data_IF_364098218077
#
_entry.id   IF_364098218077
#
_cell.length_a   1.000
_cell.length_b   1.000
_cell.length_c   1.000
_cell.angle_alpha   90.00
_cell.angle_beta   90.00
_cell.angle_gamma   90.00
#
_symmetry.space_group_name_H-M   'P 1'
#
loop_
_entity.id
_entity.type
_entity.pdbx_description
1 polymer ?
#
# COMPACT_ATOMS: atom_id res chain seq x y z
N UNK A 1 10.69 44.52 15.76
CA UNK A 1 9.89 43.97 14.91
C UNK A 1 10.97 42.65 13.86
N UNK A 2 12.07 43.30 13.67
CA UNK A 2 12.78 42.30 13.11
C UNK A 2 13.07 41.20 13.37
N UNK A 3 13.66 40.87 14.59
CA UNK A 3 13.79 39.61 15.02
C UNK A 3 12.67 39.06 15.06
N UNK A 4 11.68 39.23 15.18
CA UNK A 4 10.01 37.99 15.63
C UNK A 4 10.06 37.76 13.92
N UNK A 5 9.86 38.07 12.75
CA UNK A 5 9.60 37.68 11.33
C UNK A 5 10.65 36.68 10.92
N UNK A 6 12.18 36.65 11.73
CA UNK A 6 13.46 35.61 11.30
C UNK A 6 13.05 34.35 12.27
N UNK A 7 12.31 34.48 13.47
CA UNK A 7 12.11 33.25 14.48
C UNK A 7 10.45 32.52 13.61
N UNK A 8 10.01 33.37 13.61
CA UNK A 8 8.84 32.98 12.86
C UNK A 8 9.56 32.37 11.37
N UNK A 9 10.17 32.32 10.76
CA UNK A 9 10.49 31.81 9.43
C UNK A 9 11.35 30.85 9.68
N UNK A 10 12.24 30.68 10.45
CA UNK A 10 12.75 29.61 10.98
C UNK A 10 11.87 28.60 11.47
N UNK A 11 11.03 28.75 12.50
CA UNK A 11 10.24 27.65 12.88
C UNK A 11 9.33 26.56 11.95
N UNK A 12 8.82 27.99 10.74
CA UNK A 12 8.07 27.17 9.84
C UNK A 12 8.52 26.83 8.75
N UNK A 13 10.32 27.06 8.63
CA UNK A 13 10.85 26.02 7.88
C UNK A 13 11.04 24.52 8.69
N UNK A 14 11.54 24.56 10.07
CA UNK A 14 11.44 23.12 10.26
C UNK A 14 10.61 22.05 11.07
N UNK A 15 9.44 23.01 10.60
CA UNK A 15 8.14 22.72 10.79
C UNK A 15 7.65 22.12 9.04
N UNK A 16 8.28 22.34 8.26
CA UNK A 16 7.99 21.76 6.42
C UNK A 16 9.58 20.99 6.50
N UNK A 17 10.33 20.65 7.13
CA UNK A 17 11.31 19.89 6.95
C UNK A 17 11.14 18.48 7.84
N UNK A 18 10.20 18.64 8.75
CA UNK A 18 10.10 17.66 9.59
C UNK A 18 9.08 16.63 8.51
N UNK A 19 7.84 17.34 7.78
CA UNK A 19 6.80 17.13 6.81
C UNK A 19 7.10 16.40 5.45
N UNK A 20 8.71 16.56 5.28
CA UNK A 20 9.11 15.67 3.83
C UNK A 20 9.39 14.33 3.97
N UNK A 21 9.40 13.64 5.52
CA UNK A 21 9.71 12.42 5.97
C UNK A 21 8.85 11.52 5.89
N UNK A 22 7.35 12.15 5.57
CA UNK A 22 6.71 11.48 6.17
C UNK A 22 5.90 10.42 4.78
N UNK A 23 6.39 10.29 3.52
CA UNK A 23 6.32 10.04 2.36
C UNK A 23 6.30 8.57 2.78
N UNK A 24 5.73 7.80 2.16
CA UNK A 24 5.59 5.99 2.01
C UNK A 24 6.92 5.95 1.15
N UNK A 25 8.20 5.21 1.38
CA UNK A 25 8.83 5.08 0.23
C UNK A 25 8.99 4.02 -0.39
N UNK A 26 8.49 2.84 -0.43
CA UNK A 26 8.36 1.92 -1.28
C UNK A 26 6.75 1.74 -1.90
N UNK A 27 7.01 1.60 -3.51
CA UNK A 27 5.80 1.06 -3.90
C UNK A 27 5.55 -0.48 -4.68
N UNK A 28 4.73 -1.16 -3.85
CA UNK A 28 4.38 -2.59 -4.23
C UNK A 28 3.07 -2.79 -4.93
N UNK A 29 3.55 -3.38 -6.30
CA UNK A 29 2.46 -3.69 -7.21
C UNK A 29 2.28 -5.00 -6.79
N UNK A 30 0.78 -5.44 -6.87
CA UNK A 30 -0.13 -6.42 -6.42
C UNK A 30 -0.76 -7.25 -7.70
N UNK A 31 -0.43 -8.16 -8.27
CA UNK A 31 -1.32 -8.49 -9.25
C UNK A 31 -1.66 -10.45 -9.38
N UNK A 32 -2.72 -10.81 -8.97
CA UNK A 32 -3.42 -12.28 -9.36
C UNK A 32 -4.19 -12.31 -10.14
N UNK A 33 -4.67 -13.74 -10.17
CA UNK A 33 -5.95 -14.16 -10.56
C UNK A 33 -6.70 -14.88 -9.96
N UNK A 34 -7.95 -14.87 -9.56
CA UNK A 34 -9.06 -15.46 -8.94
C UNK A 34 -9.51 -16.57 -9.68
N UNK A 35 -9.35 -18.10 -9.68
CA UNK A 35 -9.42 -19.26 -10.29
C UNK A 35 -10.66 -19.11 -9.72
N UNK A 36 -12.10 -19.43 -11.04
CA UNK A 36 -13.44 -19.87 -11.00
C UNK A 36 -14.01 -18.61 -10.21
N UNK A 37 -13.78 -17.26 -10.36
CA UNK A 37 -14.38 -15.84 -10.06
C UNK A 37 -15.95 -15.46 -10.74
N UNK A 38 -16.56 -14.94 -10.83
CA UNK A 38 -17.50 -14.18 -11.57
C UNK A 38 -17.21 -12.80 -11.75
N UNK A 39 -16.98 -12.53 -13.11
CA UNK A 39 -16.76 -11.07 -13.68
C UNK A 39 -17.50 -10.09 -12.33
N UNK A 40 -16.96 -9.27 -12.18
CA UNK A 40 -16.93 -8.05 -11.26
C UNK A 40 -17.01 -8.10 -9.99
N UNK A 41 -16.61 -9.20 -9.55
CA UNK A 41 -16.15 -9.93 -7.91
C UNK A 41 -15.25 -9.07 -7.67
N UNK A 42 -15.19 -8.72 -6.59
CA UNK A 42 -14.13 -7.83 -5.68
C UNK A 42 -12.81 -8.58 -4.66
N UNK A 43 -12.03 -8.00 -4.87
CA UNK A 43 -10.72 -8.73 -4.11
C UNK A 43 -10.84 -7.46 -2.99
N UNK A 44 -10.76 -8.17 -1.63
CA UNK A 44 -10.45 -7.10 -0.65
C UNK A 44 -8.62 -7.38 -0.30
N UNK A 45 -7.88 -6.69 -0.19
CA UNK A 45 -6.35 -6.37 -0.30
C UNK A 45 -5.93 -5.64 1.05
N UNK A 46 -5.71 -6.87 2.30
CA UNK A 46 -5.15 -5.79 3.45
C UNK A 46 -4.32 -6.39 3.65
N UNK A 47 -3.09 -4.79 4.26
CA UNK A 47 -1.75 -5.00 4.87
C UNK A 47 -1.72 -5.65 6.50
N UNK A 48 -0.90 -6.58 6.73
CA UNK A 48 -0.99 -6.87 7.91
C UNK A 48 0.28 -6.92 8.45
N UNK A 49 0.68 -7.94 9.91
CA UNK A 49 1.82 -7.99 10.29
C UNK A 49 2.85 -6.62 10.48
N UNK A 50 2.38 -5.65 11.17
CA UNK A 50 2.95 -4.35 11.01
C UNK A 50 3.63 -4.00 10.13
N UNK A 51 2.76 -3.94 9.05
CA UNK A 51 2.97 -3.22 7.46
C UNK A 51 2.80 -1.88 7.62
N UNK A 52 3.57 -1.02 7.29
CA UNK A 52 3.50 0.50 7.59
C UNK A 52 3.13 1.29 6.31
N UNK A 53 2.37 2.00 6.01
CA UNK A 53 0.96 2.16 7.32
C UNK A 53 -0.21 1.29 6.71
N UNK A 54 -1.25 1.26 7.51
CA UNK A 54 -2.06 -0.10 7.61
C UNK A 54 -3.00 0.49 6.50
N UNK A 55 -3.28 -0.18 5.48
CA UNK A 55 -3.92 -0.29 4.24
C UNK A 55 -4.95 -1.48 4.14
N UNK A 56 -6.32 -0.65 3.63
CA UNK A 56 -7.25 -1.94 3.36
C UNK A 56 -8.30 -1.34 1.98
N UNK A 57 -7.69 -1.77 0.44
CA UNK A 57 -8.17 -2.07 -0.44
C UNK A 57 -8.54 -2.79 -1.09
N UNK A 58 -9.94 -2.44 -2.07
CA UNK A 58 -10.96 -3.20 -2.60
C UNK A 58 -10.60 -2.73 -4.26
N UNK A 59 -10.40 -4.47 -4.54
CA UNK A 59 -10.00 -4.26 -6.42
C UNK A 59 -11.50 -4.63 -6.81
N UNK A 60 -12.01 -4.35 -7.95
CA UNK A 60 -12.72 -5.36 -8.53
C UNK A 60 -12.03 -6.14 -9.63
N UNK A 61 -12.39 -7.38 -10.26
CA UNK A 61 -12.02 -7.96 -11.10
C UNK A 61 -12.14 -7.50 -12.42
N UNK A 62 -11.66 -7.74 -13.26
CA UNK A 62 -11.60 -7.30 -14.58
C UNK A 62 -12.40 -9.09 -15.37
N UNK A 63 -12.54 -8.84 -16.77
CA UNK A 63 -13.51 -9.37 -17.20
C UNK A 63 -12.10 -11.05 -17.34
N UNK A 64 -11.15 -11.46 -17.33
CA UNK A 64 -10.60 -11.83 -17.10
C UNK A 64 -10.52 -12.44 -16.06
N UNK A 65 -10.66 -12.49 -14.55
CA UNK A 65 -10.74 -12.36 -13.00
C UNK A 65 -9.56 -12.15 -12.98
N UNK A 66 -8.69 -11.27 -13.24
CA UNK A 66 -7.60 -10.56 -13.19
C UNK A 66 -7.93 -9.29 -11.96
N UNK A 67 -6.70 -9.03 -11.50
CA UNK A 67 -6.69 -7.98 -10.36
C UNK A 67 -5.71 -7.69 -10.41
N UNK A 68 -5.69 -6.23 -10.18
CA UNK A 68 -4.25 -5.47 -9.78
C UNK A 68 -4.12 -4.10 -9.32
N UNK A 69 -3.38 -3.89 -8.77
CA UNK A 69 -3.38 -2.76 -7.34
C UNK A 69 -2.00 -2.22 -6.71
N UNK A 70 -1.78 -1.04 -6.86
CA UNK A 70 -0.91 -0.64 -6.57
C UNK A 70 -0.48 0.03 -4.76
N UNK A 71 0.20 -0.27 -3.91
CA UNK A 71 0.11 -0.12 -2.64
C UNK A 71 1.60 0.78 -2.00
N UNK A 72 1.42 2.06 -1.51
CA UNK A 72 2.41 2.51 -0.72
C UNK A 72 2.96 2.24 0.34
N UNK A 73 3.58 1.45 0.57
CA UNK A 73 4.28 0.83 2.27
C UNK A 73 5.35 1.70 2.67
N UNK A 74 5.94 2.28 3.66
CA UNK A 74 7.16 2.08 4.11
C UNK A 74 7.68 1.52 5.70
N UNK A 75 6.91 0.21 5.41
CA UNK A 75 8.08 -0.51 5.85
C UNK A 75 8.42 -2.27 5.46
N UNK A 76 9.90 -2.76 5.38
CA UNK A 76 10.47 -3.98 4.62
C UNK A 76 10.58 -4.93 5.82
N UNK A 77 10.30 -5.78 5.52
CA UNK A 77 9.52 -6.46 4.56
C UNK A 77 7.84 -6.03 5.22
N UNK A 78 7.12 -5.64 3.96
CA UNK A 78 5.37 -5.64 3.86
C UNK A 78 4.97 -7.22 3.92
N UNK A 79 3.59 -7.33 4.49
CA UNK A 79 2.95 -8.72 4.19
C UNK A 79 1.43 -7.96 4.44
N UNK A 80 0.60 -8.69 3.28
CA UNK A 80 -0.39 -8.57 2.71
C UNK A 80 -1.55 -9.67 3.22
N UNK A 81 -2.61 -9.41 2.96
CA UNK A 81 -3.73 -10.80 2.91
C UNK A 81 -4.53 -10.03 1.85
N UNK A 82 -4.90 -11.38 0.85
CA UNK A 82 -6.01 -10.85 0.06
C UNK A 82 -7.13 -12.08 0.22
N UNK A 83 -8.09 -11.14 0.02
CA UNK A 83 -9.25 -12.00 0.42
C UNK A 83 -10.68 -11.75 -0.73
N UNK A 84 -11.38 -12.84 -0.90
CA UNK A 84 -12.59 -12.36 -1.78
C UNK A 84 -13.47 -13.76 -1.82
N UNK A 85 -14.82 -13.54 -1.92
CA UNK A 85 -15.99 -14.26 -2.11
C UNK A 85 -15.86 -15.34 -3.26
N UNK A 86 -15.87 -16.24 -3.06
CA UNK A 86 -15.92 -17.30 -4.04
C UNK A 86 -16.51 -18.35 -3.88
N UNK A 87 -17.46 -18.93 -4.84
CA UNK A 87 -18.60 -19.57 -4.21
C UNK A 87 -19.47 -19.54 -2.69
N UNK A 88 -19.51 -18.61 -2.16
CA UNK A 88 -20.82 -18.93 -0.80
C UNK A 88 -19.30 -18.92 0.35
N UNK A 89 -18.18 -19.38 0.26
CA UNK A 89 -16.64 -19.41 0.50
C UNK A 89 -15.69 -17.93 0.76
N UNK A 90 -15.31 -17.78 1.44
CA UNK A 90 -14.14 -16.63 1.89
C UNK A 90 -12.78 -17.27 1.43
N UNK A 91 -12.46 -17.11 0.32
CA UNK A 91 -10.93 -17.48 -0.11
C UNK A 91 -9.97 -16.51 0.24
N UNK A 92 -8.98 -16.81 1.17
CA UNK A 92 -7.74 -15.56 1.70
C UNK A 92 -6.63 -16.49 0.68
N UNK A 93 -5.27 -15.21 0.77
CA UNK A 93 -4.32 -15.43 0.47
C UNK A 93 -3.58 -14.67 1.12
N UNK A 94 -1.92 -15.18 1.10
CA UNK A 94 -1.24 -14.20 1.77
C UNK A 94 0.47 -13.86 1.12
N UNK A 95 0.83 -12.35 1.12
CA UNK A 95 1.89 -12.62 0.64
C UNK A 95 2.91 -11.45 1.45
N UNK A 96 4.02 -11.64 0.64
CA UNK A 96 5.10 -10.58 1.08
C UNK A 96 5.93 -9.86 0.55
N UNK A 97 6.88 -8.61 0.48
CA UNK A 97 7.49 -8.01 -0.44
C UNK A 97 9.05 -7.96 0.58
N UNK A 98 9.87 -7.71 0.29
CA UNK A 98 11.02 -7.02 0.86
C UNK A 98 11.46 -5.91 -0.11
N UNK A 99 12.07 -4.48 0.25
CA UNK A 99 12.42 -3.45 -0.30
C UNK A 99 14.11 -3.22 -0.03
N UNK A 100 14.91 -3.29 -1.02
CA UNK A 100 16.10 -3.38 -0.87
C UNK A 100 17.56 -2.16 -0.59
N UNK A 101 16.71 -1.02 -1.94
CA UNK A 101 16.91 0.40 -1.95
C UNK A 101 15.54 1.34 -1.38
N UNK A 102 15.79 2.77 -1.34
CA UNK A 102 14.86 3.55 -0.94
C UNK A 102 14.38 4.23 -2.67
N UNK A 103 13.08 4.16 -2.51
CA UNK A 103 12.31 4.14 -3.67
C UNK A 103 11.73 3.07 -4.57
N UNK A 104 12.43 1.59 -3.60
CA UNK A 104 12.40 0.55 -4.51
C UNK A 104 10.36 0.09 -4.87
N UNK A 105 10.90 -0.75 -6.29
CA UNK A 105 9.24 -1.38 -6.33
C UNK A 105 9.59 -2.33 -6.36
N UNK A 106 8.50 -3.47 -5.70
CA UNK A 106 8.34 -4.84 -5.47
C UNK A 106 7.02 -5.48 -6.65
N UNK A 107 7.40 -6.80 -7.13
CA UNK A 107 6.08 -7.05 -8.16
C UNK A 107 5.68 -8.55 -7.16
N UNK A 108 4.61 -8.75 -7.22
CA UNK A 108 3.69 -9.69 -5.90
C UNK A 108 2.62 -10.54 -6.78
N UNK A 109 2.42 -11.88 -6.75
CA UNK A 109 1.31 -12.55 -7.52
C UNK A 109 0.50 -13.29 -6.17
#
# INVERSE_FOLDING_TARGET
>A
MRSILRSLALSAATLLGMASMAQPIYTWVISGTVPNCNPNQVVTLQTIQGTIPQQTLTVALDSNCMYWAELFVSSSPAWIQASTPCNGQMINAWDSASFNLWGDTAYSV
#
